data_IF_571479650357
#
_entry.id   IF_571479650357
#
_cell.length_a   1.000
_cell.length_b   1.000
_cell.length_c   1.000
_cell.angle_alpha   90.00
_cell.angle_beta   90.00
_cell.angle_gamma   90.00
#
_symmetry.space_group_name_H-M   'P 1'
#
loop_
_entity.id
_entity.type
_entity.pdbx_description
1 polymer ?
#
# COMPACT_ATOMS: atom_id res chain seq x y z
N UNK A 1 -4.97 -18.00 1.32
CA UNK A 1 -5.02 -17.05 1.61
C UNK A 1 -6.84 -16.95 1.30
N UNK A 2 -7.80 -16.96 2.17
CA UNK A 2 -9.17 -16.15 2.11
C UNK A 2 -9.35 -15.00 2.98
N UNK A 3 -10.58 -13.62 2.30
CA UNK A 3 -10.39 -12.50 2.89
C UNK A 3 -11.60 -12.46 3.01
N UNK A 4 -12.63 -11.66 3.81
CA UNK A 4 -13.56 -11.43 4.02
C UNK A 4 -13.43 -9.96 4.70
N UNK A 5 -14.54 -9.27 4.06
CA UNK A 5 -14.34 -7.46 4.31
C UNK A 5 -15.49 -7.10 4.59
N UNK A 6 -15.95 -6.49 5.83
CA UNK A 6 -17.77 -5.75 6.13
C UNK A 6 -17.15 -4.67 6.59
N UNK A 7 -17.95 -3.54 5.45
CA UNK A 7 -18.07 -2.02 5.27
C UNK A 7 -19.23 -1.86 5.88
N UNK A 8 -19.15 -0.45 6.78
CA UNK A 8 -20.69 -0.47 7.25
C UNK A 8 -20.15 0.99 7.45
N UNK A 9 -20.99 2.22 7.04
CA UNK A 9 -21.38 3.58 7.13
C UNK A 9 -19.57 4.50 7.44
N UNK A 10 -18.87 3.95 6.18
CA UNK A 10 -17.80 4.09 5.89
C UNK A 10 -18.20 5.03 4.91
N UNK A 11 -17.78 6.64 5.07
CA UNK A 11 -17.87 7.36 3.81
C UNK A 11 -19.70 7.09 2.83
N UNK A 12 -19.96 7.35 2.11
CA UNK A 12 -20.92 6.66 1.54
C UNK A 12 -21.70 5.42 1.30
N UNK A 13 -20.44 4.69 1.84
CA UNK A 13 -20.93 3.15 1.67
C UNK A 13 -21.32 2.94 3.07
N UNK A 14 -23.06 2.31 3.08
CA UNK A 14 -24.35 2.14 3.74
C UNK A 14 -24.09 0.63 4.22
N UNK A 15 -23.42 -0.34 3.43
CA UNK A 15 -23.40 -2.02 3.75
C UNK A 15 -22.55 -1.95 2.41
N UNK A 16 -20.80 -2.67 2.58
CA UNK A 16 -20.52 -3.46 1.81
C UNK A 16 -19.74 -4.58 2.13
N UNK A 17 -19.87 -5.65 1.44
CA UNK A 17 -19.56 -7.08 2.12
C UNK A 17 -18.45 -6.95 0.70
N UNK A 18 -16.90 -8.36 1.16
CA UNK A 18 -16.56 -8.41 -0.03
C UNK A 18 -15.88 -9.64 0.56
N UNK A 19 -15.56 -10.84 -0.24
CA UNK A 19 -14.85 -12.04 0.16
C UNK A 19 -13.98 -12.56 -1.19
N UNK A 20 -12.41 -12.79 -1.03
CA UNK A 20 -12.00 -12.98 -1.99
C UNK A 20 -11.09 -14.44 -1.41
N UNK A 21 -11.16 -15.24 -2.32
CA UNK A 21 -10.45 -16.58 -2.29
C UNK A 21 -9.09 -16.25 -3.23
N UNK A 22 -8.02 -16.65 -2.96
CA UNK A 22 -6.82 -16.17 -3.08
C UNK A 22 -5.81 -17.42 -3.58
N UNK A 23 -6.71 -18.73 -3.01
CA UNK A 23 -6.62 -20.27 -2.91
C UNK A 23 -5.78 -20.73 -4.85
N UNK A 24 -6.54 -20.08 -6.00
CA UNK A 24 -6.94 -20.51 -7.57
C UNK A 24 -6.25 -19.61 -7.91
N UNK A 25 -6.26 -18.26 -7.82
CA UNK A 25 -6.00 -17.42 -8.62
C UNK A 25 -4.61 -16.13 -8.36
N UNK A 26 -4.06 -15.89 -8.85
CA UNK A 26 -3.01 -15.26 -8.51
C UNK A 26 -3.04 -13.68 -9.00
N UNK A 27 -4.01 -13.37 -9.84
CA UNK A 27 -4.31 -11.82 -10.05
C UNK A 27 -5.95 -12.01 -10.23
N UNK A 28 -6.49 -10.59 -9.25
CA UNK A 28 -7.70 -10.19 -9.07
C UNK A 28 -7.93 -8.74 -9.70
N UNK A 29 -9.15 -8.51 -10.72
CA UNK A 29 -9.10 -7.00 -11.36
C UNK A 29 -10.84 -6.66 -10.36
N UNK A 30 -10.96 -5.81 -10.06
CA UNK A 30 -12.04 -4.85 -8.81
C UNK A 30 -12.29 -3.66 -10.18
N UNK A 31 -13.34 -4.19 -11.16
CA UNK A 31 -14.20 -2.88 -12.18
C UNK A 31 -15.32 -2.38 -11.37
N UNK A 32 -15.47 -1.16 -11.94
CA UNK A 32 -16.98 -0.60 -12.01
C UNK A 32 -16.71 0.62 -12.22
N UNK A 33 -18.06 1.63 -11.81
CA UNK A 33 -18.15 2.83 -12.47
C UNK A 33 -17.00 3.65 -10.94
N UNK A 34 -16.95 4.81 -11.42
CA UNK A 34 -16.13 5.75 -9.89
C UNK A 34 -17.33 6.00 -9.51
N UNK A 35 -16.57 6.45 -8.19
CA UNK A 35 -17.76 6.87 -6.50
C UNK A 35 -18.35 5.59 -6.34
N UNK A 36 -18.01 4.65 -6.23
CA UNK A 36 -18.85 3.10 -5.79
C UNK A 36 -17.97 2.79 -4.62
N UNK A 37 -16.86 3.02 -4.38
CA UNK A 37 -16.34 2.53 -2.91
C UNK A 37 -15.27 1.98 -3.49
N UNK A 38 -14.50 1.63 -4.75
CA UNK A 38 -13.62 1.10 -4.87
C UNK A 38 -11.98 1.10 -3.82
N UNK A 39 -12.06 2.36 -3.89
CA UNK A 39 -11.07 3.42 -3.05
C UNK A 39 -10.91 3.36 -1.91
N UNK A 40 -12.35 2.99 -0.90
CA UNK A 40 -12.79 2.62 0.43
C UNK A 40 -12.21 0.97 0.48
N UNK A 41 -12.57 0.58 -0.15
CA UNK A 41 -12.55 -1.31 -0.17
C UNK A 41 -10.83 -1.74 0.13
N UNK A 42 -10.13 -0.82 -0.89
CA UNK A 42 -9.06 -0.93 -1.07
C UNK A 42 -8.45 -0.39 0.31
N UNK A 43 -8.61 0.98 0.58
CA UNK A 43 -7.91 1.47 2.00
C UNK A 43 -8.36 0.66 3.41
N UNK A 44 -9.98 -0.25 3.61
CA UNK A 44 -10.02 -1.32 4.18
C UNK A 44 -8.98 -1.89 4.49
N UNK A 45 -8.54 -2.98 3.48
CA UNK A 45 -7.56 -3.65 3.11
C UNK A 45 -6.11 -2.84 3.90
N UNK A 46 -6.17 -1.72 3.46
CA UNK A 46 -4.82 -1.28 3.90
C UNK A 46 -4.75 -0.60 5.11
N UNK A 47 -5.69 -0.93 6.06
CA UNK A 47 -5.65 -0.35 7.51
C UNK A 47 -4.79 -1.24 8.11
N UNK A 48 -4.61 -2.46 7.86
CA UNK A 48 -3.81 -3.36 8.60
C UNK A 48 -2.83 -3.26 8.76
N UNK A 49 -2.01 -2.59 7.57
CA UNK A 49 -0.72 -2.18 7.04
C UNK A 49 -0.32 -0.82 7.60
N UNK A 50 -1.25 -0.31 7.47
CA UNK A 50 -1.59 1.82 7.77
C UNK A 50 -2.01 1.73 8.58
N UNK A 51 -2.43 2.08 9.56
CA UNK A 51 -3.53 2.62 10.50
C UNK A 51 -4.48 3.44 10.48
N UNK A 52 -2.87 4.64 9.91
CA UNK A 52 -3.56 5.63 9.72
C UNK A 52 -3.96 5.98 8.61
N UNK A 53 -3.87 4.94 7.06
CA UNK A 53 -4.61 5.15 5.77
C UNK A 53 -5.26 6.29 5.55
N UNK A 54 -6.82 5.73 6.28
CA UNK A 54 -8.00 6.94 6.33
C UNK A 54 -7.69 8.59 6.63
N UNK A 55 -7.11 8.65 7.95
CA UNK A 55 -6.45 10.05 8.06
C UNK A 55 -6.14 10.47 7.19
N UNK A 56 -4.97 9.68 6.40
CA UNK A 56 -3.94 10.76 5.57
C UNK A 56 -4.39 10.82 4.48
N UNK A 57 -5.48 10.21 3.65
CA UNK A 57 -5.88 10.13 2.31
C UNK A 57 -7.49 10.34 2.31
N UNK A 58 -7.87 10.98 3.11
CA UNK A 58 -9.93 10.66 3.01
C UNK A 58 -9.99 12.06 3.57
N UNK A 59 -11.31 12.53 3.31
CA UNK A 59 -11.77 14.10 4.01
C UNK A 59 -12.19 13.46 5.87
N UNK A 60 -12.08 14.63 6.39
CA UNK A 60 -12.35 14.26 8.28
C UNK A 60 -13.50 13.87 8.36
N UNK A 61 -14.14 13.71 7.71
CA UNK A 61 -15.97 13.39 7.77
C UNK A 61 -16.17 12.17 7.38
N UNK A 62 -14.97 10.98 6.99
CA UNK A 62 -15.63 10.08 6.60
C UNK A 62 -15.85 8.75 7.47
N UNK A 63 -15.54 9.05 8.64
CA UNK A 63 -16.86 8.40 9.94
C UNK A 63 -17.31 8.73 10.54
N UNK A 64 -18.53 7.95 10.89
CA UNK A 64 -19.70 8.90 11.75
C UNK A 64 -19.64 7.43 13.26
N UNK A 65 -20.47 7.26 14.00
CA UNK A 65 -20.80 6.66 14.79
C UNK A 65 -20.80 5.53 14.59
N UNK A 66 -21.49 5.29 13.86
CA UNK A 66 -21.74 3.92 13.08
C UNK A 66 -21.09 3.11 12.18
N UNK A 67 -20.00 3.96 11.96
CA UNK A 67 -18.95 3.29 11.00
C UNK A 67 -18.01 2.06 11.80
N UNK A 68 -18.22 1.26 10.99
CA UNK A 68 -17.57 -0.57 11.59
C UNK A 68 -16.72 -0.89 10.00
N UNK A 69 -15.98 -1.36 10.59
CA UNK A 69 -15.12 -2.15 9.54
C UNK A 69 -14.73 -3.52 10.01
N UNK A 70 -14.79 -4.68 9.81
CA UNK A 70 -14.53 -5.87 10.24
C UNK A 70 -13.36 -7.07 8.91
N UNK A 71 -12.74 -7.53 9.38
CA UNK A 71 -12.07 -8.18 8.55
C UNK A 71 -11.09 -9.30 8.82
N UNK A 72 -11.71 -10.62 7.86
CA UNK A 72 -11.02 -11.75 8.36
C UNK A 72 -10.00 -12.32 7.84
N UNK A 73 -8.96 -13.00 7.78
CA UNK A 73 -8.06 -13.36 7.22
C UNK A 73 -7.93 -14.54 7.77
N UNK A 74 -7.98 -15.85 6.84
CA UNK A 74 -8.07 -17.24 6.97
C UNK A 74 -8.49 -17.08 8.27
N UNK A 75 -7.87 -17.12 9.47
CA UNK A 75 -7.85 -17.73 10.85
C UNK A 75 -8.22 -16.61 12.17
N UNK A 76 -7.70 -15.02 11.36
CA UNK A 76 -7.44 -13.92 12.00
C UNK A 76 -8.90 -13.23 12.02
N UNK A 77 -9.17 -12.46 12.85
CA UNK A 77 -10.42 -11.84 13.09
C UNK A 77 -10.34 -10.08 13.52
N UNK A 78 -10.20 -9.47 12.61
CA UNK A 78 -9.76 -7.74 13.39
C UNK A 78 -11.42 -6.49 13.04
N UNK A 79 -11.83 -6.27 14.22
CA UNK A 79 -13.10 -5.24 14.68
C UNK A 79 -12.18 -3.88 14.40
N UNK A 80 -12.75 -3.68 13.67
CA UNK A 80 -12.41 -1.60 13.82
C UNK A 80 -13.66 -0.75 13.65
N UNK A 81 -14.52 -0.15 15.33
CA UNK A 81 -15.08 0.38 15.60
C UNK A 81 -14.66 2.27 15.63
N UNK A 82 -15.55 2.26 15.26
CA UNK A 82 -15.35 4.09 15.68
C UNK A 82 -15.35 4.69 17.11
N UNK A 83 -14.31 5.31 17.11
CA UNK A 83 -13.72 5.82 18.22
C UNK A 83 -13.70 7.75 18.69
N UNK A 84 -14.51 7.56 18.96
CA UNK A 84 -15.46 9.37 19.36
C UNK A 84 -13.90 10.34 19.92
N UNK A 85 -13.20 9.64 20.77
CA UNK A 85 -11.66 10.13 21.28
C UNK A 85 -10.65 10.40 20.08
N UNK A 86 -10.55 9.75 19.35
CA UNK A 86 -9.61 10.04 17.79
C UNK A 86 -10.91 10.49 16.85
N UNK A 87 -11.61 10.54 17.28
CA UNK A 87 -12.76 10.58 15.56
C UNK A 87 -12.32 10.08 14.60
N UNK A 88 -12.08 8.41 14.67
CA UNK A 88 -11.38 7.35 13.68
C UNK A 88 -12.39 5.98 13.90
N UNK A 89 -12.04 5.22 12.82
CA UNK A 89 -12.02 3.85 13.63
C UNK A 89 -10.73 3.25 13.78
N UNK A 90 -11.11 2.43 14.96
CA UNK A 90 -10.10 1.89 15.84
C UNK A 90 -9.33 0.14 16.09
N UNK A 91 -8.89 -0.11 16.30
CA UNK A 91 -8.85 -2.13 16.30
C UNK A 91 -8.68 -2.08 17.85
N UNK A 92 -8.84 -2.58 19.14
CA UNK A 92 -7.97 -3.19 19.91
C UNK A 92 -6.95 -4.43 20.15
N UNK A 93 -7.63 -5.55 19.10
CA UNK A 93 -6.90 -6.48 18.64
C UNK A 93 -5.47 -6.00 18.10
N UNK A 94 -4.37 -6.76 18.80
CA UNK A 94 -3.17 -6.71 17.97
C UNK A 94 -3.21 -7.31 16.64
N UNK A 95 -3.14 -6.41 15.35
CA UNK A 95 -3.04 -7.06 14.15
C UNK A 95 -1.71 -8.00 14.21
N UNK A 96 -2.09 -9.22 13.67
CA UNK A 96 -0.78 -10.08 13.51
C UNK A 96 -0.28 -9.50 11.94
N UNK A 97 0.93 -9.57 11.94
CA UNK A 97 1.69 -8.61 10.78
C UNK A 97 2.41 -10.28 9.65
N UNK A 98 2.63 -10.67 10.23
CA UNK A 98 2.95 -11.97 9.69
C UNK A 98 2.01 -12.64 8.37
N UNK A 99 2.64 -12.39 7.41
CA UNK A 99 2.12 -13.32 6.13
C UNK A 99 0.53 -11.73 5.37
N UNK A 100 0.68 -10.27 6.14
CA UNK A 100 -0.01 -9.16 5.55
C UNK A 100 0.70 -8.98 4.15
N UNK A 101 -0.50 -9.00 3.15
CA UNK A 101 0.38 -8.34 1.88
C UNK A 101 0.98 -7.00 1.96
N UNK A 102 0.66 -6.28 1.05
CA UNK A 102 0.84 -4.97 0.61
C UNK A 102 -0.47 -4.25 -0.09
N UNK A 103 -0.78 -3.04 0.27
CA UNK A 103 -1.21 -2.26 -0.55
C UNK A 103 -1.04 -0.78 -1.01
N UNK A 104 -1.19 -0.52 -2.20
CA UNK A 104 -1.13 0.81 -2.88
C UNK A 104 -1.48 1.67 -3.43
N UNK A 105 -2.02 2.65 -3.23
CA UNK A 105 -2.74 3.74 -3.48
C UNK A 105 -2.44 4.40 -4.71
N UNK A 106 -3.33 5.03 -5.24
CA UNK A 106 -3.29 6.28 -6.60
C UNK A 106 -2.27 7.41 -5.99
N UNK A 107 -1.69 8.27 -7.02
CA UNK A 107 -1.39 9.64 -6.60
C UNK A 107 -1.81 10.21 -6.07
N UNK A 108 -1.85 11.05 -4.78
CA UNK A 108 -0.27 11.42 -4.50
C UNK A 108 0.14 10.28 -3.41
N UNK A 109 -0.81 9.29 -2.93
CA UNK A 109 -0.97 8.74 -1.88
C UNK A 109 -0.12 7.54 -1.45
N UNK A 110 0.14 6.56 -3.12
CA UNK A 110 0.77 5.44 -3.66
C UNK A 110 2.79 5.83 -3.17
N UNK A 111 3.29 4.85 -2.19
CA UNK A 111 4.26 4.55 -1.89
C UNK A 111 5.54 4.97 -3.65
N UNK A 112 4.96 4.20 -3.98
CA UNK A 112 5.48 4.16 -5.81
C UNK A 112 5.74 5.56 -6.29
N UNK A 113 5.02 6.22 -5.90
CA UNK A 113 5.35 7.60 -6.82
C UNK A 113 5.84 8.57 -5.70
N UNK A 114 5.86 8.55 -4.47
CA UNK A 114 6.62 9.33 -3.44
C UNK A 114 8.11 9.57 -3.86
N UNK A 115 8.63 8.42 -4.87
CA UNK A 115 9.72 8.91 -4.91
C UNK A 115 10.53 9.75 -5.73
N UNK A 116 9.50 10.29 -6.31
CA UNK A 116 10.32 11.55 -6.80
C UNK A 116 10.06 12.73 -6.13
N UNK A 117 9.31 13.16 -4.80
CA UNK A 117 9.89 14.00 -3.70
C UNK A 117 11.24 13.59 -2.87
N UNK A 118 11.20 12.27 -2.88
CA UNK A 118 13.06 11.67 -2.24
C UNK A 118 14.07 11.76 -2.88
N UNK A 119 14.11 11.61 -4.15
CA UNK A 119 15.47 12.00 -4.78
C UNK A 119 15.71 13.60 -4.89
N UNK A 120 14.61 14.90 -4.54
CA UNK A 120 15.39 16.11 -4.21
C UNK A 120 16.09 16.09 -3.23
N UNK A 121 15.58 15.23 -2.15
CA UNK A 121 16.11 15.38 -0.53
C UNK A 121 17.67 15.01 -0.78
N UNK A 122 17.65 13.79 -1.64
CA UNK A 122 19.10 13.11 -1.55
C UNK A 122 20.09 13.46 -2.86
N UNK A 123 19.68 14.29 -3.65
CA UNK A 123 20.43 14.73 -4.86
C UNK A 123 22.03 15.34 -4.97
N UNK A 124 22.02 16.19 -3.70
CA UNK A 124 23.43 16.12 -3.23
C UNK A 124 24.52 15.06 -3.34
N UNK A 125 23.66 14.39 -1.99
CA UNK A 125 24.48 12.98 -1.41
C UNK A 125 24.63 11.79 -2.93
N UNK A 126 23.93 11.87 -3.85
CA UNK A 126 23.68 10.75 -4.78
C UNK A 126 24.88 11.40 -5.48
N UNK A 127 24.92 12.64 -5.64
CA UNK A 127 25.95 13.18 -6.89
C UNK A 127 27.31 12.86 -6.34
N UNK A 128 27.68 13.31 -4.92
CA UNK A 128 28.94 13.01 -4.25
C UNK A 128 29.49 11.09 -4.65
N UNK A 129 28.44 10.61 -4.16
CA UNK A 129 28.53 8.68 -4.78
C UNK A 129 28.94 8.55 -6.01
N UNK A 130 27.88 9.31 -7.06
CA UNK A 130 28.74 9.09 -8.58
C UNK A 130 29.46 9.57 -8.39
N UNK A 131 30.51 10.88 -8.59
CA UNK A 131 31.70 11.11 -8.28
C UNK A 131 32.88 10.45 -7.73
N UNK A 132 32.62 10.20 -6.49
CA UNK A 132 33.25 9.42 -5.82
C UNK A 132 33.60 7.72 -6.55
N UNK A 133 32.45 7.15 -7.70
CA UNK A 133 32.32 5.88 -8.05
C UNK A 133 32.15 4.80 -6.83
N UNK A 134 31.37 5.62 -5.86
CA UNK A 134 30.67 4.63 -4.57
C UNK A 134 29.26 3.76 -4.69
N UNK A 135 29.09 3.33 -6.13
CA UNK A 135 28.16 2.68 -6.78
C UNK A 135 28.51 1.14 -7.16
N UNK A 136 27.44 0.41 -7.04
CA UNK A 136 27.51 -1.06 -7.94
C UNK A 136 26.59 -1.53 -8.88
N UNK A 137 26.97 -2.36 -9.12
CA UNK A 137 26.38 -3.41 -10.17
C UNK A 137 25.35 -3.96 -9.88
N UNK A 138 23.85 -3.85 -10.09
CA UNK A 138 22.65 -4.78 -9.50
C UNK A 138 22.67 -5.78 -10.74
N UNK A 139 23.19 -6.94 -10.72
CA UNK A 139 23.23 -7.52 -11.79
C UNK A 139 21.72 -8.88 -11.54
N UNK A 140 21.34 -8.55 -10.48
CA UNK A 140 20.04 -9.29 -10.01
C UNK A 140 18.86 -8.70 -10.87
N UNK A 141 19.08 -7.01 -11.07
CA UNK A 141 18.02 -6.47 -11.14
C UNK A 141 18.02 -6.11 -12.83
N UNK A 142 18.82 -6.01 -13.31
CA UNK A 142 19.41 -6.07 -14.81
C UNK A 142 19.05 -7.13 -15.26
N UNK A 143 19.22 -8.50 -15.25
CA UNK A 143 18.80 -9.64 -15.42
C UNK A 143 17.46 -10.12 -15.59
N UNK A 144 16.63 -9.16 -14.50
CA UNK A 144 15.45 -9.53 -13.99
C UNK A 144 14.44 -8.42 -15.56
N UNK A 145 14.99 -7.07 -15.48
CA UNK A 145 14.62 -6.11 -16.59
C UNK A 145 14.62 -6.46 -17.68
N UNK A 146 15.82 -7.04 -18.29
CA UNK A 146 16.12 -7.73 -19.54
C UNK A 146 14.83 -8.99 -19.43
N UNK A 147 14.56 -9.45 -18.38
CA UNK A 147 13.95 -11.19 -19.10
C UNK A 147 12.72 -10.60 -19.30
N UNK A 148 11.84 -9.36 -18.84
CA UNK A 148 10.89 -8.23 -18.75
C UNK A 148 10.98 -7.43 -19.70
N UNK A 149 11.98 -6.59 -20.36
CA UNK A 149 11.89 -6.13 -21.59
C UNK A 149 13.31 -5.91 -22.83
N UNK A 150 13.33 -7.24 -23.31
CA UNK A 150 13.83 -7.86 -23.92
C UNK A 150 14.76 -7.17 -24.87
N UNK A 151 14.07 -5.88 -25.47
CA UNK A 151 14.39 -4.74 -26.48
C UNK A 151 15.26 -3.49 -25.84
N UNK A 152 15.34 -2.96 -24.29
CA UNK A 152 16.17 -2.74 -23.31
C UNK A 152 17.53 -2.92 -23.01
N UNK A 153 18.48 -2.19 -23.08
CA UNK A 153 19.31 -2.34 -22.72
C UNK A 153 19.84 -1.69 -21.03
N UNK A 154 20.01 -2.19 -20.09
CA UNK A 154 19.68 -2.18 -18.77
C UNK A 154 21.11 -2.18 -18.08
N UNK A 155 22.30 -2.41 -19.08
CA UNK A 155 23.91 -2.45 -18.73
C UNK A 155 24.47 -1.46 -17.65
N UNK A 156 23.96 -0.21 -18.18
CA UNK A 156 24.51 0.80 -17.54
C UNK A 156 23.75 1.07 -16.08
N UNK A 157 22.60 0.06 -15.39
CA UNK A 157 22.37 0.29 -14.70
C UNK A 157 22.84 0.38 -13.04
N UNK A 158 22.94 1.29 -12.27
CA UNK A 158 23.40 1.17 -10.87
C UNK A 158 23.36 1.27 -9.92
N UNK A 159 23.26 1.04 -8.80
CA UNK A 159 23.01 0.84 -7.47
C UNK A 159 23.74 1.77 -6.50
N UNK A 160 22.98 2.69 -5.33
CA UNK A 160 23.61 3.43 -4.35
C UNK A 160 22.79 3.06 -3.29
N UNK A 161 23.24 2.88 -2.38
CA UNK A 161 22.77 2.83 -1.07
C UNK A 161 22.96 4.13 0.33
N UNK A 162 22.11 4.85 0.12
CA UNK A 162 21.90 5.82 0.88
C UNK A 162 21.39 5.64 1.78
N UNK A 163 21.63 6.14 3.13
CA UNK A 163 20.82 6.42 4.21
C UNK A 163 19.84 4.76 4.86
N UNK A 164 20.71 3.58 4.22
CA UNK A 164 20.15 2.43 4.67
C UNK A 164 19.03 1.89 3.32
N UNK A 165 18.63 2.98 2.66
CA UNK A 165 18.14 2.60 1.32
C UNK A 165 18.60 2.68 0.01
N UNK A 166 18.32 1.62 -0.87
CA UNK A 166 18.96 1.36 -2.26
C UNK A 166 18.04 1.88 -3.43
N UNK A 167 18.60 2.49 -4.16
CA UNK A 167 18.13 3.42 -5.42
C UNK A 167 19.38 3.02 -6.38
N UNK A 168 18.59 3.33 -7.50
CA UNK A 168 18.45 2.80 -9.05
C UNK A 168 18.72 3.75 -10.11
#
# INVERSE_FOLDING_TARGET
MKLELSIKKIQHLSNLKASFDFSESKIFCIVSHNGIGKTTLIKSMGILFQPTIFVKTSNRFIFNSDSELSIDIDSDHYEYKYNPAINQIDCKSMVNQKNLGVVELPVPYGKRYGSYSRLNEIDGELRVKIAFSEYSTPKELIIFLSFIYPYKDFSDLKSVEINGDEYY
#
